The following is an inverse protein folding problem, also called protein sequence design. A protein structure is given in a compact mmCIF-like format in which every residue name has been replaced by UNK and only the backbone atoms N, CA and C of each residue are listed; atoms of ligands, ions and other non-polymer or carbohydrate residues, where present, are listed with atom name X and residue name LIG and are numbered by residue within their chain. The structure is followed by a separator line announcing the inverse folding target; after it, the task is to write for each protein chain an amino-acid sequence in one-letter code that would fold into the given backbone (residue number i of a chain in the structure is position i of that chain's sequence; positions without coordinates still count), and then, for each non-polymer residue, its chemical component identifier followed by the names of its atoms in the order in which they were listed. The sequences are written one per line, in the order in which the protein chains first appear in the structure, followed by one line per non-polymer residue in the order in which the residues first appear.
data_IF_919136983711
#
_entry.id   IF_919136983711
#
_cell.length_a   1.000
_cell.length_b   1.000
_cell.length_c   1.000
_cell.angle_alpha   90.00
_cell.angle_beta   90.00
_cell.angle_gamma   90.00
#
_symmetry.space_group_name_H-M   'P 1'
#
loop_
_entity.id
_entity.type
_entity.pdbx_description
1 polymer ?
#
# COMPACT_ATOMS: atom_id res chain seq x y z
N UNK A 1 19.37 -9.23 -12.99
CA UNK A 1 17.95 -8.56 -12.96
C UNK A 1 16.83 -8.78 -11.76
N UNK A 2 17.42 -7.37 -11.31
CA UNK A 2 16.86 -7.27 -10.05
C UNK A 2 15.21 -6.97 -9.50
N UNK A 3 14.53 -7.57 -8.51
CA UNK A 3 13.33 -8.40 -7.91
C UNK A 3 12.19 -6.71 -7.64
N UNK A 4 12.96 -5.77 -8.43
CA UNK A 4 12.05 -4.88 -8.48
C UNK A 4 10.56 -4.88 -9.38
N UNK A 5 10.45 -5.15 -10.71
CA UNK A 5 9.50 -5.97 -11.17
C UNK A 5 8.43 -6.87 -10.25
N UNK A 6 8.90 -7.61 -9.62
CA UNK A 6 8.12 -8.27 -8.88
C UNK A 6 8.03 -7.57 -7.01
N UNK A 7 8.39 -6.74 -6.67
CA UNK A 7 8.42 -5.55 -5.79
C UNK A 7 6.95 -4.71 -6.23
N UNK A 8 7.05 -4.08 -7.46
CA UNK A 8 6.24 -3.45 -8.48
C UNK A 8 4.44 -3.84 -8.06
N UNK A 9 4.99 -5.65 -8.79
CA UNK A 9 3.78 -6.13 -8.68
C UNK A 9 2.99 -6.71 -7.18
N UNK A 10 3.76 -6.61 -6.23
CA UNK A 10 3.36 -7.10 -5.02
C UNK A 10 2.76 -5.21 -4.13
N UNK A 11 3.27 -4.94 -4.70
CA UNK A 11 3.01 -3.63 -4.27
C UNK A 11 1.31 -2.67 -5.10
N UNK A 12 0.68 -3.14 -6.39
CA UNK A 12 -0.16 -3.12 -6.54
C UNK A 12 -1.05 -4.23 -5.97
N UNK A 13 -0.86 -5.43 -5.87
CA UNK A 13 -1.60 -6.68 -5.40
C UNK A 13 -2.00 -6.16 -3.74
N UNK A 14 -0.42 -5.21 -3.01
CA UNK A 14 -1.90 -4.75 -1.87
C UNK A 14 -2.93 -3.51 -1.66
N UNK A 15 -2.65 -2.68 -3.32
CA UNK A 15 -4.01 -2.03 -3.32
C UNK A 15 -5.34 -2.65 -3.42
N UNK A 16 -5.62 -3.73 -4.61
CA UNK A 16 -6.83 -4.95 -4.08
C UNK A 16 -7.00 -5.85 -3.43
N UNK A 17 -5.68 -6.22 -3.14
CA UNK A 17 -5.76 -7.32 -1.97
C UNK A 17 -4.71 -7.52 -0.82
N UNK A 18 -5.62 -7.92 0.60
CA UNK A 18 -4.00 -8.31 1.71
C UNK A 18 -2.31 -9.03 0.80
N UNK A 19 -1.71 -9.00 1.48
CA UNK A 19 -0.78 -9.91 0.91
C UNK A 19 -0.10 -10.53 1.66
N UNK A 20 0.43 -11.74 1.72
CA UNK A 20 0.15 -12.72 2.78
C UNK A 20 1.59 -12.10 3.33
N UNK A 21 1.94 -12.60 4.63
CA UNK A 21 3.13 -12.89 5.34
C UNK A 21 4.48 -12.51 4.74
N UNK A 22 4.80 -13.32 4.12
CA UNK A 22 5.59 -13.85 3.13
C UNK A 22 5.93 -12.95 2.07
N UNK A 23 4.90 -12.27 1.29
CA UNK A 23 5.27 -11.31 0.43
C UNK A 23 5.51 -10.52 0.98
N UNK A 24 4.73 -9.99 2.01
CA UNK A 24 5.30 -9.28 2.85
C UNK A 24 6.66 -8.37 3.28
N UNK A 25 6.81 -9.48 3.69
CA UNK A 25 8.62 -9.46 4.29
C UNK A 25 9.25 -9.32 3.00
N UNK A 26 9.13 -9.98 2.02
CA UNK A 26 10.19 -10.08 0.79
C UNK A 26 9.81 -8.78 0.05
N UNK A 27 8.96 -8.23 0.08
CA UNK A 27 8.46 -6.56 -0.27
C UNK A 27 9.45 -5.69 0.51
N UNK A 28 9.29 -6.06 1.73
CA UNK A 28 9.97 -4.83 2.99
C UNK A 28 11.25 -4.76 2.74
N UNK A 29 11.95 -6.26 2.80
CA UNK A 29 13.33 -6.62 2.62
C UNK A 29 14.22 -5.91 1.36
N UNK A 30 12.99 -5.86 -0.72
CA UNK A 30 13.40 -5.31 -1.62
C UNK A 30 13.29 -3.60 -0.84
N UNK A 31 12.23 -3.16 -0.63
CA UNK A 31 12.59 -1.54 -0.19
C UNK A 31 13.43 -0.98 0.20
N UNK A 32 13.81 -1.67 1.53
CA UNK A 32 15.12 -1.21 2.25
C UNK A 32 16.06 -1.07 1.70
N UNK A 33 16.60 -2.14 0.27
CA UNK A 33 17.62 -1.90 -0.09
C UNK A 33 17.49 -1.36 -1.69
N UNK A 34 16.50 -0.45 -1.67
CA UNK A 34 16.11 -0.42 -3.09
C UNK A 34 15.45 1.05 -3.05
N UNK A 35 16.31 2.67 -2.87
CA UNK A 35 15.63 3.51 -3.01
C UNK A 35 14.29 4.06 -3.89
N UNK A 36 14.36 3.16 -5.15
CA UNK A 36 13.44 3.74 -6.06
C UNK A 36 11.82 3.19 -5.50
N UNK A 37 11.87 1.70 -5.22
CA UNK A 37 10.88 1.08 -4.48
C UNK A 37 10.47 1.97 -3.53
N UNK A 38 11.31 2.70 -2.18
CA UNK A 38 10.94 2.70 -1.18
C UNK A 38 10.19 4.16 -1.48
N UNK A 39 10.52 5.16 -2.56
CA UNK A 39 9.47 6.08 -2.72
C UNK A 39 8.25 6.27 -3.07
N UNK A 40 8.55 4.89 -4.28
CA UNK A 40 6.85 4.39 -4.88
C UNK A 40 6.30 3.83 -3.66
N UNK A 41 6.53 3.19 -2.76
CA UNK A 41 5.89 2.04 -1.92
C UNK A 41 5.12 3.18 -0.75
N UNK A 42 5.64 4.66 -0.38
CA UNK A 42 5.36 5.48 0.06
C UNK A 42 4.37 6.63 -0.41
N UNK A 43 4.48 6.97 -1.91
CA UNK A 43 3.40 7.43 -2.53
C UNK A 43 2.29 6.35 -3.12
N UNK A 44 2.38 5.47 -2.54
CA UNK A 44 1.03 4.16 -2.67
C UNK A 44 0.21 4.46 -1.73
N UNK A 45 1.02 4.05 -0.45
CA UNK A 45 0.57 4.17 0.71
C UNK A 45 -0.18 5.73 1.33
N UNK A 46 0.58 6.39 0.48
CA UNK A 46 -0.27 8.38 0.82
C UNK A 46 -1.64 8.25 -0.12
N UNK A 47 -1.47 7.55 -0.78
CA UNK A 47 -2.99 7.32 -2.25
C UNK A 47 -3.73 6.41 -1.30
N UNK A 48 -3.50 5.10 -0.84
CA UNK A 48 -4.12 4.29 0.03
C UNK A 48 -5.23 5.13 1.54
N UNK A 49 -3.82 5.78 1.75
CA UNK A 49 -4.43 6.62 3.07
C UNK A 49 -5.34 7.43 2.90
N UNK A 50 -5.15 8.21 1.91
CA UNK A 50 -6.10 9.50 1.62
C UNK A 50 -7.50 8.78 0.92
N UNK A 51 -7.89 7.38 0.02
CA UNK A 51 -8.64 6.93 -0.21
C UNK A 51 -9.40 6.32 1.10
N UNK A 52 -8.75 5.65 1.90
CA UNK A 52 -9.13 5.06 3.22
C UNK A 52 -9.98 5.88 4.23
N UNK A 53 -9.45 7.39 4.16
CA UNK A 53 -9.86 8.54 4.94
C UNK A 53 -11.11 9.21 4.40
N UNK A 54 -11.10 9.09 3.24
CA UNK A 54 -12.12 9.60 2.57
C UNK A 54 -13.33 8.44 2.46
N UNK A 55 -13.00 7.15 2.24
CA UNK A 55 -14.05 5.83 2.65
C UNK A 55 -14.77 6.21 4.34
N UNK A 56 -13.56 6.26 5.20
CA UNK A 56 -13.68 6.40 6.93
C UNK A 56 -14.72 8.16 6.54
N UNK A 57 -14.80 9.36 6.29
CA UNK A 57 -15.54 10.20 6.86
C UNK A 57 -16.25 9.96 5.74
N UNK A 58 -16.93 9.09 4.96
CA UNK A 58 -18.44 8.92 4.55
C UNK A 58 -19.07 8.15 5.48
N UNK A 59 -18.01 7.30 6.28
CA UNK A 59 -19.23 6.50 7.45
C UNK A 59 -19.34 7.21 8.52
N UNK A 60 -18.06 7.91 8.91
CA UNK A 60 -18.51 9.07 10.46
C UNK A 60 -19.81 10.14 9.99
N UNK A 61 -19.51 9.96 8.71
CA UNK A 61 -20.77 11.78 8.27
C UNK A 61 -21.97 10.60 8.47
N UNK A 62 -22.30 9.60 8.35
CA UNK A 62 -23.27 8.82 8.34
C UNK A 62 -23.91 8.74 9.69
N UNK A 63 -23.13 8.67 10.71
CA UNK A 63 -22.95 8.03 12.23
C UNK A 63 -23.67 9.33 13.09
N UNK A 64 -23.57 10.54 12.15
CA UNK A 64 -24.10 12.13 13.44
C UNK A 64 -25.71 12.16 12.60
N UNK A 65 -26.30 11.19 11.93
CA UNK A 65 -27.41 11.86 11.77
C UNK A 65 -28.48 10.16 11.97
N UNK A 66 -27.86 10.05 13.25
CA UNK A 66 -29.06 8.72 14.33
C UNK A 66 -28.65 9.54 15.77
#
# INVERSE_FOLDING_TARGET
MKSCKKASFLMSKQLDAPLSLTEKLSLSVHIAMCKNCSRCNQQLKQIQNTCRQRHKKEIEDTKQNH
#
